data_IF_244878168463
#
_entry.id   IF_244878168463
#
_cell.length_a   1.000
_cell.length_b   1.000
_cell.length_c   1.000
_cell.angle_alpha   90.00
_cell.angle_beta   90.00
_cell.angle_gamma   90.00
#
_symmetry.space_group_name_H-M   'P 1'
#
loop_
_entity.id
_entity.type
_entity.pdbx_description
1 polymer ?
#
# COMPACT_ATOMS: atom_id res chain seq x y z
N UNK A 1 -5.58 12.76 5.14
CA UNK A 1 -4.80 11.94 4.03
C UNK A 1 -5.75 12.39 2.76
N UNK A 2 -4.66 12.76 1.49
CA UNK A 2 -5.40 13.00 0.48
C UNK A 2 -6.16 12.64 -0.13
N UNK A 3 -7.27 12.79 -0.79
CA UNK A 3 -7.88 12.01 -1.96
C UNK A 3 -7.00 11.39 -2.58
N UNK A 4 -5.97 12.04 -3.77
CA UNK A 4 -5.42 11.52 -4.34
C UNK A 4 -4.20 10.17 -3.95
N UNK A 5 -3.87 9.99 -3.12
CA UNK A 5 -3.72 9.33 -2.07
C UNK A 5 -4.05 7.78 -2.09
N UNK A 6 -5.15 7.88 -1.26
CA UNK A 6 -6.06 7.25 -1.69
C UNK A 6 -6.68 6.43 -2.24
N UNK A 7 -7.01 7.10 -3.59
CA UNK A 7 -7.17 6.50 -5.08
C UNK A 7 -5.86 6.04 -5.31
N UNK A 8 -4.70 6.59 -5.13
CA UNK A 8 -3.27 6.03 -5.50
C UNK A 8 -3.30 4.46 -4.84
N UNK A 9 -3.86 4.19 -3.75
CA UNK A 9 -3.57 2.99 -2.65
C UNK A 9 -4.76 2.06 -3.07
N UNK A 10 -5.57 2.98 -3.23
CA UNK A 10 -7.14 1.28 -3.84
C UNK A 10 -6.29 1.04 -5.36
N UNK A 11 -5.92 2.08 -6.17
CA UNK A 11 -5.44 1.24 -7.75
C UNK A 11 -4.60 0.31 -7.34
N UNK A 12 -3.44 0.42 -6.47
CA UNK A 12 -2.90 -0.46 -5.84
C UNK A 12 -3.08 -1.62 -5.20
N UNK A 13 -3.98 -1.62 -4.53
CA UNK A 13 -4.98 -3.01 -4.20
C UNK A 13 -5.49 -3.75 -5.02
N UNK A 14 -6.66 -2.89 -5.83
CA UNK A 14 -7.18 -3.33 -7.26
C UNK A 14 -6.18 -4.08 -7.65
N UNK A 15 -4.87 -3.84 -8.56
CA UNK A 15 -3.91 -4.34 -8.91
C UNK A 15 -3.55 -5.85 -8.05
N UNK A 16 -3.05 -5.56 -7.27
CA UNK A 16 -2.45 -6.63 -6.36
C UNK A 16 -4.09 -7.90 -5.90
N UNK A 17 -5.18 -7.47 -6.22
CA UNK A 17 -6.20 -8.70 -6.21
C UNK A 17 -6.15 -9.63 -7.53
N UNK A 18 -6.00 -8.33 -8.47
CA UNK A 18 -6.20 -9.03 -10.15
C UNK A 18 -4.54 -10.18 -10.29
N UNK A 19 -3.80 -9.61 -10.11
CA UNK A 19 -1.89 -10.39 -10.41
C UNK A 19 -2.02 -11.44 -9.27
N UNK A 20 -2.53 -11.85 -8.65
CA UNK A 20 -2.02 -13.21 -7.80
C UNK A 20 -0.37 -13.36 -8.28
N UNK A 21 0.34 -13.74 -7.62
CA UNK A 21 0.83 -12.37 -6.17
C UNK A 21 2.22 -11.74 -6.63
N UNK A 22 2.02 -11.18 -6.82
CA UNK A 22 3.13 -10.34 -6.57
C UNK A 22 3.44 -9.89 -4.68
N UNK A 23 4.30 -10.73 -4.29
CA UNK A 23 4.34 -10.50 -3.05
C UNK A 23 5.21 -8.87 -2.88
N UNK A 24 4.11 -7.90 -2.48
CA UNK A 24 4.55 -6.39 -2.36
C UNK A 24 5.25 -6.60 -0.70
N UNK A 25 6.50 -6.03 -0.72
CA UNK A 25 6.70 -5.50 0.84
C UNK A 25 5.92 -4.25 1.07
N UNK A 26 5.33 -4.13 2.19
CA UNK A 26 4.44 -3.18 2.73
C UNK A 26 5.43 -2.07 2.99
N UNK A 27 6.31 -1.75 3.46
CA UNK A 27 7.38 -0.27 3.40
C UNK A 27 7.79 -0.20 2.11
N UNK A 28 8.18 -0.85 1.19
CA UNK A 28 8.55 -0.51 -0.14
C UNK A 28 7.73 0.31 -0.78
N UNK A 29 6.17 -0.10 -0.82
CA UNK A 29 5.21 0.24 -1.24
C UNK A 29 4.75 2.03 -0.70
N UNK A 30 4.91 1.23 0.30
CA UNK A 30 4.67 2.83 1.42
C UNK A 30 5.52 4.21 0.78
N UNK A 31 6.90 3.54 0.74
CA UNK A 31 8.10 4.72 0.66
C UNK A 31 7.86 5.25 -0.61
N UNK A 32 7.46 4.04 -1.56
CA UNK A 32 7.42 4.62 -3.34
C UNK A 32 6.34 5.49 -3.43
N UNK A 33 5.18 5.57 -2.66
CA UNK A 33 3.64 6.28 -2.25
C UNK A 33 4.17 7.71 -1.85
N UNK A 34 5.06 7.71 -0.65
CA UNK A 34 5.26 8.73 -0.04
C UNK A 34 6.35 10.00 -0.70
N UNK A 35 7.44 9.06 -1.75
CA UNK A 35 7.73 10.10 -2.85
C UNK A 35 7.06 10.76 -3.70
N UNK A 36 5.74 10.20 -3.78
CA UNK A 36 5.05 11.43 -4.91
C UNK A 36 3.94 12.12 -4.25
N UNK A 37 3.74 11.62 -2.71
CA UNK A 37 3.27 12.03 -1.81
C UNK A 37 3.63 12.58 -0.75
N UNK A 38 4.54 13.56 -0.62
CA UNK A 38 5.37 13.82 0.12
C UNK A 38 4.94 14.62 1.44
N UNK A 39 3.27 15.18 1.45
CA UNK A 39 3.30 15.59 2.57
C UNK A 39 2.33 14.50 3.99
N UNK A 40 2.25 13.53 3.35
CA UNK A 40 2.03 11.81 3.83
C UNK A 40 2.71 11.27 4.65
N UNK A 41 3.30 11.20 6.03
CA UNK A 41 4.31 10.22 6.63
C UNK A 41 4.16 8.89 5.97
N UNK A 42 5.29 8.05 6.41
CA UNK A 42 5.40 6.90 5.16
C UNK A 42 4.82 5.86 6.54
N UNK A 43 4.56 5.79 7.52
CA UNK A 43 4.03 4.98 8.74
C UNK A 43 2.35 5.33 8.34
N UNK A 44 2.06 6.64 8.09
CA UNK A 44 0.31 6.79 7.76
C UNK A 44 -0.27 5.93 6.77
N UNK A 45 0.96 5.90 5.29
CA UNK A 45 0.81 5.40 4.52
C UNK A 45 0.72 4.03 4.49
N UNK A 46 1.82 3.48 5.34
CA UNK A 46 1.65 1.82 5.68
C UNK A 46 0.39 1.75 6.51
N UNK A 47 -0.14 2.03 7.37
CA UNK A 47 -0.91 1.33 8.06
C UNK A 47 -2.19 1.71 6.96
N UNK A 48 -2.25 3.07 6.17
CA UNK A 48 -3.65 3.05 5.20
C UNK A 48 -3.52 1.67 4.34
N UNK A 49 -2.38 1.14 3.83
CA UNK A 49 -1.86 0.05 3.03
C UNK A 49 -2.16 -1.23 3.66
N UNK A 50 -2.50 -1.20 4.82
CA UNK A 50 -2.56 -2.72 5.96
C UNK A 50 -4.17 -2.23 5.80
N UNK A 51 -5.08 -1.50 5.98
CA UNK A 51 -6.34 -1.41 6.20
C UNK A 51 -6.64 -1.73 4.46
N UNK A 52 -6.02 -1.03 3.53
CA UNK A 52 -7.06 -1.74 2.42
C UNK A 52 -6.81 -2.92 1.49
N UNK A 53 -5.45 -3.29 2.26
CA UNK A 53 -5.05 -4.74 1.80
C UNK A 53 -5.93 -5.51 2.71
N UNK A 54 -5.81 -5.29 4.21
CA UNK A 54 -7.00 -6.42 4.45
C UNK A 54 -8.58 -6.73 4.47
N UNK A 55 -8.66 -5.23 3.67
CA UNK A 55 -10.70 -4.86 3.59
C UNK A 55 -10.26 -6.02 2.13
N UNK A 56 -9.48 -6.28 1.28
CA UNK A 56 -9.64 -7.18 -0.06
C UNK A 56 -9.14 -8.69 0.15
N UNK A 57 -8.86 -8.52 1.84
CA UNK A 57 -8.29 -10.57 1.66
C UNK A 57 -6.79 -10.54 1.44
N UNK A 58 -6.32 -9.30 1.12
CA UNK A 58 -4.72 -9.33 0.75
C UNK A 58 -4.15 -9.25 1.99
N UNK A 59 -2.99 -10.16 1.72
CA UNK A 59 -1.59 -9.78 2.66
C UNK A 59 -0.41 -9.59 1.80
N UNK A 60 0.36 -8.41 2.94
CA UNK A 60 1.73 -8.16 2.31
C UNK A 60 2.67 -9.46 2.65
N UNK A 61 3.47 -9.39 1.66
CA UNK A 61 4.87 -10.64 2.17
C UNK A 61 5.39 -10.03 3.01
N UNK A 62 5.56 -10.60 4.27
CA UNK A 62 6.41 -10.54 5.48
C UNK A 62 8.13 -10.49 5.36
N UNK A 63 8.49 -9.71 5.45
CA UNK A 63 10.12 -9.75 5.64
C UNK A 63 10.30 -10.76 6.67
N UNK A 64 10.52 -11.66 6.47
CA UNK A 64 11.51 -12.18 7.93
C UNK A 64 12.89 -11.71 7.71
N UNK A 65 13.01 -10.90 8.49
CA UNK A 65 14.37 -10.40 8.82
C UNK A 65 15.45 -11.40 9.64
#
# INVERSE_FOLDING_TARGET
MDQELMAAINAQADRAADARPQMFVRDDLATALHQNFPDSIIEEIADKLDDVWRSRGLFFASVHR
#
